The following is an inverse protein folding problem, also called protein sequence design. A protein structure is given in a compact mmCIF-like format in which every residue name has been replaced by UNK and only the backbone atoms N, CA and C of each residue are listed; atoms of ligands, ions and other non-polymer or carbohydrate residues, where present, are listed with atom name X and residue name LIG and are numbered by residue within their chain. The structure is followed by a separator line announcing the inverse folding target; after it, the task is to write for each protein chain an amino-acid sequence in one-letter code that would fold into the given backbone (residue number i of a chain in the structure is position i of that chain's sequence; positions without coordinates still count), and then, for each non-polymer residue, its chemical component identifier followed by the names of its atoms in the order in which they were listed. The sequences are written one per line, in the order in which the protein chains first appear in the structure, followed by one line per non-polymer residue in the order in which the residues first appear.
data_IF_073013083953
#
_entry.id   IF_073013083953
#
_cell.length_a   1.000
_cell.length_b   1.000
_cell.length_c   1.000
_cell.angle_alpha   90.00
_cell.angle_beta   90.00
_cell.angle_gamma   90.00
#
_symmetry.space_group_name_H-M   'P 1'
#
loop_
_entity.id
_entity.type
_entity.pdbx_description
1 polymer ?
#
# COMPACT_ATOMS: atom_id res chain seq x y z
N UNK A 1 33.57 1.91 -14.91
CA UNK A 1 32.53 2.19 -13.88
C UNK A 1 31.23 2.46 -14.37
N UNK A 2 30.20 1.66 -14.31
CA UNK A 2 29.13 1.84 -14.37
C UNK A 2 28.29 1.45 -12.87
N UNK A 3 27.49 3.19 -13.00
CA UNK A 3 26.41 2.88 -11.35
C UNK A 3 25.63 2.02 -11.89
N UNK A 4 25.28 0.59 -11.10
CA UNK A 4 24.33 0.19 -11.03
C UNK A 4 23.47 0.95 -9.68
N UNK A 5 22.52 1.18 -10.58
CA UNK A 5 21.75 2.45 -9.44
C UNK A 5 20.45 1.22 -8.97
N UNK A 6 21.13 2.05 -7.27
CA UNK A 6 20.39 0.84 -6.11
C UNK A 6 18.84 1.38 -6.13
N UNK A 7 17.94 0.72 -7.39
CA UNK A 7 16.60 0.95 -7.42
C UNK A 7 16.17 0.51 -6.14
N UNK A 8 15.43 1.18 -5.17
CA UNK A 8 14.51 0.30 -3.86
C UNK A 8 13.70 -0.26 -4.29
N UNK A 9 13.48 -1.75 -3.58
CA UNK A 9 12.18 -2.64 -4.39
C UNK A 9 11.02 -2.07 -4.22
N UNK A 10 10.29 -2.61 -5.28
CA UNK A 10 8.83 -2.60 -4.86
C UNK A 10 8.28 -3.39 -4.57
N UNK A 11 7.33 -3.64 -3.73
CA UNK A 11 6.81 -4.22 -3.13
C UNK A 11 4.90 -4.24 -3.13
N UNK A 12 4.47 -5.84 -3.97
CA UNK A 12 3.03 -5.56 -4.06
C UNK A 12 2.25 -6.77 -2.87
N UNK A 13 1.61 -6.52 -2.05
CA UNK A 13 0.57 -7.64 -1.51
C UNK A 13 -0.96 -7.41 -1.63
N UNK A 14 -0.64 -8.89 -2.74
CA UNK A 14 -2.26 -8.80 -3.34
C UNK A 14 -3.37 -9.95 -1.71
N UNK A 15 -4.26 -9.21 -2.03
CA UNK A 15 -5.59 -9.86 -1.11
C UNK A 15 -5.21 -10.30 0.17
N UNK A 16 -4.52 -8.53 0.95
CA UNK A 16 -4.08 -9.03 2.28
C UNK A 16 -4.94 -9.51 3.62
N UNK A 17 -6.21 -9.03 3.24
CA UNK A 17 -7.38 -9.01 4.45
C UNK A 17 -7.80 -10.28 3.95
N UNK A 18 -8.49 -11.35 3.08
CA UNK A 18 -8.86 -12.79 3.34
C UNK A 18 -7.68 -13.80 4.11
N UNK A 19 -6.29 -13.30 4.35
CA UNK A 19 -5.27 -14.10 5.08
C UNK A 19 -4.94 -13.30 6.45
N UNK A 20 -5.23 -12.30 6.29
CA UNK A 20 -4.73 -11.45 7.66
C UNK A 20 -5.44 -10.57 8.06
N UNK A 21 -5.75 -10.66 10.11
CA UNK A 21 -6.58 -10.29 10.56
C UNK A 21 -5.66 -8.51 10.30
N UNK A 22 -6.68 -7.67 10.91
CA UNK A 22 -6.52 -6.27 10.89
C UNK A 22 -5.28 -5.92 11.57
N UNK A 23 -4.67 -6.65 12.96
CA UNK A 23 -3.40 -6.36 13.67
C UNK A 23 -2.42 -7.11 12.66
N UNK A 24 -2.42 -8.15 12.53
CA UNK A 24 -1.47 -8.74 11.24
C UNK A 24 -0.94 -7.78 9.97
N UNK A 25 -1.99 -7.36 9.79
CA UNK A 25 -1.78 -6.72 8.93
C UNK A 25 -0.87 -4.99 9.64
N UNK A 26 -1.60 -4.07 10.00
CA UNK A 26 -0.54 -3.35 10.75
C UNK A 26 0.65 -3.49 11.36
N UNK A 27 0.93 -4.98 11.71
CA UNK A 27 2.61 -5.45 11.99
C UNK A 27 2.97 -5.41 11.00
N UNK A 28 2.71 -6.20 9.92
CA UNK A 28 3.15 -5.80 8.70
C UNK A 28 3.46 -5.22 7.81
N UNK A 29 2.95 -3.91 7.77
CA UNK A 29 2.62 -2.60 7.14
C UNK A 29 4.45 -2.24 8.18
N UNK A 30 4.24 -2.01 9.20
CA UNK A 30 5.33 -1.33 10.45
C UNK A 30 6.29 -2.20 9.89
N UNK A 31 6.87 -3.42 9.47
CA UNK A 31 7.65 -3.61 9.22
C UNK A 31 8.34 -3.95 8.08
N UNK A 32 7.75 -3.46 7.12
CA UNK A 32 8.06 -3.54 5.61
C UNK A 32 8.14 -1.81 5.41
N UNK A 33 7.34 -0.83 6.02
CA UNK A 33 8.21 0.91 6.21
C UNK A 33 9.32 0.93 6.68
N UNK A 34 10.00 0.08 7.77
CA UNK A 34 11.30 0.12 8.02
C UNK A 34 12.36 -0.57 6.98
N UNK A 35 12.11 -0.81 6.41
CA UNK A 35 12.86 -1.96 5.63
C UNK A 35 13.40 -0.97 4.13
N UNK A 36 13.64 -0.20 3.96
CA UNK A 36 13.93 0.92 2.62
C UNK A 36 13.49 0.03 1.58
N UNK A 37 12.18 -0.08 1.67
CA UNK A 37 11.71 -0.38 0.43
C UNK A 37 11.34 1.05 0.02
N UNK A 38 10.92 0.89 -1.93
CA UNK A 38 10.29 2.13 -2.19
C UNK A 38 9.39 2.53 -2.19
N UNK A 39 8.75 1.51 -2.92
CA UNK A 39 7.11 2.22 -2.69
C UNK A 39 6.10 0.48 -2.74
N UNK A 40 5.08 0.73 -1.93
CA UNK A 40 4.24 -0.48 -1.55
C UNK A 40 3.22 -0.49 -2.39
N UNK A 41 2.34 -1.80 -3.09
CA UNK A 41 0.98 -1.34 -3.61
C UNK A 41 0.60 -2.63 -2.69
N UNK A 42 -1.16 -1.98 -2.52
CA UNK A 42 -1.83 -2.92 -1.60
C UNK A 42 -3.15 -3.15 -2.05
N UNK A 43 -3.48 -4.14 -2.71
CA UNK A 43 -5.50 -4.57 -3.04
C UNK A 43 -5.94 -5.39 -1.08
N UNK A 44 -7.03 -4.21 -1.31
CA UNK A 44 -8.09 -4.52 -0.45
C UNK A 44 -9.29 -4.24 -0.45
N UNK A 45 -10.85 -5.38 -0.75
CA UNK A 45 -11.91 -4.87 -0.96
C UNK A 45 -12.47 -3.73 0.01
N UNK A 46 -11.72 -3.87 1.47
CA UNK A 46 -12.35 -2.77 2.18
C UNK A 46 -11.49 -1.55 2.44
N UNK A 47 -11.66 -0.18 1.67
CA UNK A 47 -10.91 0.56 1.63
C UNK A 47 -11.26 1.94 2.85
N UNK A 48 -12.03 1.69 3.32
CA UNK A 48 -12.10 2.65 5.06
C UNK A 48 -11.04 1.84 5.80
N UNK A 49 -11.51 0.28 5.93
CA UNK A 49 -10.01 -0.36 6.89
C UNK A 49 -8.83 0.24 6.32
N UNK A 50 -8.64 -0.14 5.08
CA UNK A 50 -7.19 0.56 4.39
C UNK A 50 -6.59 1.61 4.84
N UNK A 51 -7.77 2.50 4.89
CA UNK A 51 -7.58 3.88 5.51
C UNK A 51 -6.91 3.92 6.38
N UNK A 52 -7.93 3.54 7.44
CA UNK A 52 -7.55 3.96 8.91
C UNK A 52 -6.04 3.34 9.49
N UNK A 53 -5.58 1.77 9.06
CA UNK A 53 -4.65 1.52 8.97
C UNK A 53 -2.88 2.48 8.63
N UNK A 54 -3.65 2.29 7.46
CA UNK A 54 -2.56 3.33 6.31
C UNK A 54 -1.95 4.69 6.79
N UNK A 55 -3.38 5.23 6.78
CA UNK A 55 -3.08 6.74 7.72
C UNK A 55 -2.47 6.97 8.58
N UNK A 56 -2.33 5.33 9.79
CA UNK A 56 -1.84 5.77 10.98
C UNK A 56 0.04 5.19 10.88
N UNK A 57 0.08 5.50 9.54
CA UNK A 57 1.56 4.19 9.46
C UNK A 57 2.45 5.37 8.26
N UNK A 58 1.73 6.08 7.61
CA UNK A 58 2.55 7.34 6.89
C UNK A 58 1.66 8.12 6.61
N UNK A 59 2.34 9.97 6.17
CA UNK A 59 1.32 10.55 5.45
C UNK A 59 1.58 10.58 3.64
N UNK A 60 2.46 9.38 3.30
CA UNK A 60 3.17 9.37 1.64
C UNK A 60 2.10 8.07 1.27
N UNK A 61 0.87 8.18 1.14
CA UNK A 61 0.26 7.45 0.29
C UNK A 61 -1.12 8.17 -0.60
N UNK A 62 -1.44 7.18 -1.81
CA UNK A 62 -2.72 7.58 -2.70
C UNK A 62 -2.99 6.56 -2.70
N UNK A 63 -5.01 6.82 -2.62
CA UNK A 63 -5.95 5.85 -2.94
C UNK A 63 -6.21 5.89 -3.83
N UNK A 64 -6.69 4.09 -4.48
CA UNK A 64 -7.31 4.23 -5.94
C UNK A 64 -8.22 3.03 -5.67
N UNK A 65 -9.51 3.44 -6.19
CA UNK A 65 -10.72 2.74 -6.34
C UNK A 65 -10.86 1.81 -7.90
N UNK A 66 -10.57 0.79 -7.81
CA UNK A 66 -10.56 -0.01 -9.13
C UNK A 66 -11.99 -0.79 -9.31
N UNK A 67 -12.90 -0.07 -10.34
CA UNK A 67 -13.94 -0.81 -10.58
C UNK A 67 -14.18 -1.16 -12.17
N UNK A 68 -14.91 -2.41 -12.86
CA UNK A 68 -14.80 -2.20 -13.62
C UNK A 68 -13.79 -2.04 -15.07
N UNK A 69 -12.53 -2.74 -14.48
CA UNK A 69 -11.66 -2.47 -15.28
C UNK A 69 -10.55 -0.97 -15.48
N UNK A 70 -11.51 -0.06 -14.56
CA UNK A 70 -10.93 1.77 -14.64
C UNK A 70 -10.19 1.74 -13.26
N UNK A 71 -9.56 2.27 -12.88
CA UNK A 71 -8.76 2.87 -11.69
C UNK A 71 -8.86 4.23 -11.68
N UNK A 72 -9.37 5.25 -10.28
CA UNK A 72 -9.70 6.26 -10.02
C UNK A 72 -9.00 6.48 -8.74
N UNK A 73 -8.55 7.42 -8.49
CA UNK A 73 -7.70 8.26 -7.53
C UNK A 73 -8.96 8.24 -6.70
N UNK A 74 -9.02 8.36 -4.90
CA UNK A 74 -10.45 8.28 -4.18
C UNK A 74 -9.88 9.67 -3.24
N UNK A 75 -10.42 11.03 -3.79
CA UNK A 75 -10.19 12.49 -3.13
C UNK A 75 -9.95 13.17 -4.26
N UNK A 76 -9.64 12.99 -5.44
CA UNK A 76 -9.56 14.17 -6.71
C UNK A 76 -11.63 14.48 -7.24
N UNK A 77 -11.88 15.60 -5.92
CA UNK A 77 -13.27 16.33 -6.86
C UNK A 77 -12.64 16.82 -8.24
N UNK A 78 -13.23 16.43 -9.36
CA UNK A 78 -13.80 17.87 -10.46
C UNK A 78 -14.88 18.42 -10.17
#
# INVERSE_FOLDING_TARGET
MGKQGLAAPTLLLDDLFDKLDPKRIENLLSIVSDRNFGQIFLTDPDMARTKSIVDSITSQRAYFIAEKGAFREDGQTE
#
